data_IF_107731042759
#
_entry.id   IF_107731042759
#
_cell.length_a   1.000
_cell.length_b   1.000
_cell.length_c   1.000
_cell.angle_alpha   90.00
_cell.angle_beta   90.00
_cell.angle_gamma   90.00
#
_symmetry.space_group_name_H-M   'P 1'
#
loop_
_entity.id
_entity.type
_entity.pdbx_description
1 polymer ?
#
# COMPACT_ATOMS: atom_id res chain seq x y z
N UNK A 1 14.40 -5.34 15.91
CA UNK A 1 15.07 -5.11 14.24
C UNK A 1 14.73 -6.03 13.86
N UNK A 2 13.79 -6.02 12.21
CA UNK A 2 13.97 -7.15 11.23
C UNK A 2 14.44 -6.43 9.66
N UNK A 3 15.24 -7.38 9.32
CA UNK A 3 15.76 -7.31 7.95
C UNK A 3 15.13 -8.64 6.87
N UNK A 4 14.30 -7.85 5.85
CA UNK A 4 13.88 -8.93 4.68
C UNK A 4 14.62 -9.95 3.77
N UNK A 5 14.41 -10.38 2.93
CA UNK A 5 14.99 -10.68 1.60
C UNK A 5 15.33 -9.90 0.70
N UNK A 6 16.24 -9.08 -0.09
CA UNK A 6 16.60 -8.73 -1.04
C UNK A 6 15.61 -9.23 -2.32
N UNK A 7 15.12 -8.29 -2.80
CA UNK A 7 14.46 -8.40 -3.88
C UNK A 7 14.60 -7.47 -5.18
N UNK A 8 15.29 -7.61 -6.38
CA UNK A 8 16.24 -6.58 -6.98
C UNK A 8 16.49 -5.56 -6.60
N UNK A 9 17.70 -5.75 -5.48
CA UNK A 9 18.37 -5.26 -4.76
C UNK A 9 17.75 -4.34 -3.77
N UNK A 10 16.61 -4.49 -3.45
CA UNK A 10 15.79 -3.69 -2.30
C UNK A 10 15.38 -4.57 -1.26
N UNK A 11 15.89 -4.15 -0.24
CA UNK A 11 14.96 -5.02 1.25
C UNK A 11 14.21 -3.93 1.59
N UNK A 12 13.01 -4.55 2.51
CA UNK A 12 12.68 -3.87 3.66
C UNK A 12 13.33 -4.35 5.36
N UNK A 13 13.62 -3.16 6.06
CA UNK A 13 14.28 -2.99 7.51
C UNK A 13 12.99 -2.62 7.90
N UNK A 14 13.28 -3.14 9.41
CA UNK A 14 12.36 -2.70 10.73
C UNK A 14 13.73 -1.80 11.49
N UNK A 15 13.38 -0.46 11.91
CA UNK A 15 14.16 0.00 12.95
C UNK A 15 13.85 -0.45 14.24
N UNK A 16 14.69 0.03 15.34
CA UNK A 16 14.63 -0.25 16.63
C UNK A 16 13.20 0.68 17.45
N UNK A 17 12.79 1.85 16.67
CA UNK A 17 11.40 2.06 16.56
C UNK A 17 10.54 1.15 16.23
N UNK A 18 10.59 0.19 15.79
CA UNK A 18 9.31 -0.44 14.92
C UNK A 18 8.68 -0.06 13.34
N UNK A 19 9.60 0.97 12.93
CA UNK A 19 9.08 1.74 11.34
C UNK A 19 10.21 0.73 10.77
N UNK A 20 9.42 0.87 9.68
CA UNK A 20 9.96 0.42 8.50
C UNK A 20 10.41 1.15 7.43
N UNK A 21 11.39 0.62 6.60
CA UNK A 21 12.03 1.28 5.10
C UNK A 21 12.64 0.41 4.24
N UNK A 22 12.72 0.87 3.14
CA UNK A 22 13.58 0.13 1.89
C UNK A 22 15.01 0.68 1.92
N UNK A 23 16.04 -0.15 2.13
CA UNK A 23 16.99 -0.06 1.58
C UNK A 23 18.02 -0.78 0.74
N UNK A 24 18.78 -0.20 -0.23
CA UNK A 24 19.70 -0.61 -0.84
C UNK A 24 21.06 -1.76 -0.82
N UNK A 25 21.36 -2.95 -1.34
CA UNK A 25 22.83 -3.76 -0.99
C UNK A 25 23.41 -3.38 0.01
N UNK A 26 23.92 -2.08 0.10
CA UNK A 26 24.60 -1.61 1.19
C UNK A 26 23.75 -0.94 2.53
N UNK A 27 22.62 -1.16 2.40
CA UNK A 27 22.21 -0.78 3.84
C UNK A 27 22.20 0.50 3.89
N UNK A 28 21.65 1.54 2.73
CA UNK A 28 21.26 2.86 2.15
C UNK A 28 19.94 3.20 2.11
N UNK A 29 19.40 4.04 2.90
CA UNK A 29 17.83 4.05 2.86
C UNK A 29 17.73 4.64 1.53
N UNK A 30 16.69 4.02 0.98
CA UNK A 30 16.11 4.45 -0.50
C UNK A 30 15.68 6.00 -0.82
N UNK A 31 14.88 5.80 0.17
CA UNK A 31 13.98 7.34 -0.04
C UNK A 31 13.56 8.23 1.39
N UNK A 32 14.54 7.65 2.20
CA UNK A 32 14.56 8.41 3.68
C UNK A 32 13.29 8.60 4.60
N UNK A 33 12.26 7.75 4.27
CA UNK A 33 10.87 7.59 5.32
C UNK A 33 10.70 6.43 5.77
N UNK A 34 9.97 6.36 6.59
CA UNK A 34 9.47 5.29 7.63
C UNK A 34 8.17 5.21 8.06
N UNK A 35 7.71 4.08 7.85
CA UNK A 35 6.14 3.76 7.63
C UNK A 35 6.01 2.77 8.88
N UNK A 36 5.00 3.00 9.35
CA UNK A 36 4.09 1.48 10.71
C UNK A 36 4.45 0.26 9.84
N UNK A 37 3.86 0.30 8.65
CA UNK A 37 4.14 -1.06 7.85
C UNK A 37 4.44 -1.14 6.73
N UNK A 38 5.69 -1.26 5.59
CA UNK A 38 5.93 -1.47 4.20
C UNK A 38 6.16 -2.46 3.53
N UNK A 39 5.44 -2.68 2.30
CA UNK A 39 6.23 -4.04 1.76
C UNK A 39 7.02 -3.97 0.70
N UNK A 40 7.73 -5.07 0.12
CA UNK A 40 8.46 -4.94 -1.17
C UNK A 40 7.89 -3.98 -2.45
N UNK A 41 8.64 -3.71 -3.13
CA UNK A 41 8.24 -3.24 -4.26
C UNK A 41 7.72 -4.21 -5.22
N UNK A 42 6.12 -3.91 -5.97
CA UNK A 42 5.55 -4.59 -7.14
C UNK A 42 4.75 -3.84 -8.03
N UNK A 43 5.43 -3.70 -9.00
CA UNK A 43 5.21 -3.34 -10.79
C UNK A 43 5.83 -1.53 -10.13
N UNK A 44 6.48 -1.69 -9.14
CA UNK A 44 7.12 0.13 -9.52
C UNK A 44 6.34 0.51 -8.16
N UNK A 45 5.54 0.04 -7.80
CA UNK A 45 4.57 0.47 -6.33
C UNK A 45 5.14 -0.04 -4.73
N UNK A 46 5.08 0.13 -3.98
CA UNK A 46 4.86 -0.53 -2.46
C UNK A 46 3.98 -0.16 -2.04
N UNK A 47 3.39 -1.18 -0.72
CA UNK A 47 2.05 -0.66 0.20
C UNK A 47 3.05 -0.27 1.00
N UNK A 48 2.46 0.91 1.83
CA UNK A 48 2.67 1.21 3.43
C UNK A 48 1.48 1.58 4.25
N UNK A 49 1.54 2.10 5.21
CA UNK A 49 1.30 2.35 6.43
C UNK A 49 1.45 3.27 7.20
N UNK A 50 0.42 4.52 7.33
CA UNK A 50 0.65 5.28 8.13
C UNK A 50 -0.27 5.13 9.33
N UNK A 51 -0.37 5.83 10.10
CA UNK A 51 -1.38 5.83 11.46
C UNK A 51 -3.42 5.99 10.82
N UNK A 52 -3.75 6.47 9.54
CA UNK A 52 -4.58 6.70 8.82
C UNK A 52 -4.95 5.35 8.14
N UNK A 53 -3.89 4.97 7.68
CA UNK A 53 -4.29 3.37 7.20
C UNK A 53 -3.09 3.11 6.19
N UNK A 54 -3.54 1.96 4.66
CA UNK A 54 -2.78 1.47 3.87
C UNK A 54 -2.88 2.56 2.60
N UNK A 55 -1.99 2.75 2.24
CA UNK A 55 -1.89 3.28 0.43
C UNK A 55 -0.77 2.44 -0.37
N UNK A 56 -0.46 3.61 -1.19
CA UNK A 56 0.70 3.13 -2.04
C UNK A 56 1.49 4.03 -2.35
N UNK A 57 3.07 3.95 -2.46
CA UNK A 57 3.94 4.65 -2.49
C UNK A 57 4.85 4.52 -3.91
N UNK A 58 5.09 5.10 -4.72
CA UNK A 58 6.51 4.84 -5.92
C UNK A 58 8.24 5.16 -5.08
N UNK A 59 8.43 4.90 -5.63
CA UNK A 59 10.24 4.40 -5.42
C UNK A 59 10.17 5.46 -4.40
N UNK A 60 9.81 6.57 -4.45
CA UNK A 60 10.61 8.07 -3.52
C UNK A 60 9.92 8.16 -2.42
N UNK A 61 9.20 6.31 -2.34
CA UNK A 61 8.33 7.01 -0.99
C UNK A 61 7.38 7.78 -0.95
N UNK A 62 6.84 8.50 -2.29
CA UNK A 62 5.69 9.57 -2.03
C UNK A 62 4.79 8.60 -2.34
N UNK A 63 3.56 8.87 -1.52
CA UNK A 63 1.83 8.60 -1.97
C UNK A 63 1.22 8.61 -3.09
N UNK A 64 0.99 7.98 -4.03
CA UNK A 64 1.13 8.25 -5.40
C UNK A 64 -0.92 8.95 -5.45
N UNK A 65 -1.33 8.42 -3.81
CA UNK A 65 -3.01 9.52 -3.52
C UNK A 65 -3.12 9.49 -2.24
N UNK A 66 -3.88 10.74 -2.01
CA UNK A 66 -3.97 10.54 -0.67
C UNK A 66 -5.19 9.53 0.07
N UNK A 67 -6.12 8.76 -0.20
CA UNK A 67 -6.86 8.06 0.26
C UNK A 67 -5.76 7.05 1.30
N UNK A 68 -6.75 6.40 2.35
CA UNK A 68 -6.33 5.25 3.22
C UNK A 68 -7.23 4.24 3.25
N UNK A 69 -6.90 3.17 3.46
CA UNK A 69 -7.56 1.60 3.66
C UNK A 69 -7.32 1.04 4.55
N UNK A 70 -8.58 0.58 4.76
CA UNK A 70 -7.85 -0.81 6.09
C UNK A 70 -7.24 -2.38 5.47
N UNK A 71 -7.45 -2.49 4.35
CA UNK A 71 -6.53 -3.03 3.32
C UNK A 71 -6.03 -2.66 1.92
N UNK A 72 -5.08 -2.79 1.46
CA UNK A 72 -4.89 -2.72 0.18
C UNK A 72 -3.88 -4.00 -0.51
N UNK A 73 -4.15 -3.83 -1.89
CA UNK A 73 -3.25 -5.15 -2.42
C UNK A 73 -2.93 -4.50 -3.82
N UNK A 74 -1.98 -5.17 -3.74
CA UNK A 74 -0.65 -4.60 -4.94
C UNK A 74 -1.36 -4.61 -6.40
N UNK A 75 -0.48 -3.68 -6.87
CA UNK A 75 -1.05 -3.12 -8.18
C UNK A 75 -1.29 -4.47 -9.47
N UNK A 76 -1.99 -5.16 -10.55
CA UNK A 76 -1.83 -5.66 -11.32
C UNK A 76 -2.72 -5.12 -12.81
N UNK A 77 -2.67 -5.20 -13.66
CA UNK A 77 -2.88 -4.29 -14.76
C UNK A 77 -3.75 -2.89 -14.44
N UNK A 78 -2.96 -2.28 -14.07
CA UNK A 78 -3.02 -0.49 -13.39
C UNK A 78 -4.81 -0.77 -12.21
N UNK A 79 -4.67 -1.78 -11.55
CA UNK A 79 -6.43 -2.13 -10.69
C UNK A 79 -5.72 -2.60 -9.25
N UNK A 80 -6.13 -2.43 -8.43
CA UNK A 80 -5.55 -2.89 -6.87
C UNK A 80 -7.40 -3.03 -6.43
N UNK A 81 -7.56 -4.01 -5.71
CA UNK A 81 -8.30 -4.03 -4.81
C UNK A 81 -8.01 -3.38 -3.40
N UNK A 82 -8.89 -2.61 -3.21
CA UNK A 82 -8.78 -2.42 -1.59
C UNK A 82 -10.12 -1.85 -0.62
N UNK A 83 -9.94 -2.39 0.65
CA UNK A 83 -11.09 -1.73 1.26
C UNK A 83 -10.74 -1.22 2.78
N UNK A 84 -12.13 0.26 2.27
CA UNK A 84 -12.46 1.19 3.01
C UNK A 84 -12.64 0.88 4.44
N UNK A 85 -12.76 2.03 5.55
CA UNK A 85 -12.66 1.96 6.69
C UNK A 85 -14.32 1.71 7.06
N UNK A 86 -15.32 1.72 6.43
CA UNK A 86 -16.30 1.32 6.31
C UNK A 86 -16.88 0.05 5.81
N UNK A 87 -15.42 -1.13 5.70
CA UNK A 87 -15.70 -2.51 4.69
C UNK A 87 -15.95 -2.33 3.58
N UNK A 88 -16.10 -1.06 2.75
CA UNK A 88 -16.59 -1.83 1.43
C UNK A 88 -15.00 -1.47 0.32
N UNK A 89 -15.36 -2.75 -0.45
CA UNK A 89 -14.33 -3.49 -1.02
C UNK A 89 -14.74 -2.64 -2.55
N UNK A 90 -13.69 -1.93 -3.36
CA UNK A 90 -13.47 -1.12 -3.82
C UNK A 90 -11.84 -1.59 -5.60
N UNK A 91 -12.17 -1.08 -6.25
CA UNK A 91 -10.88 -1.56 -7.23
C UNK A 91 -10.47 -0.18 -7.59
N UNK A 92 -9.38 0.00 -7.33
CA UNK A 92 -8.52 1.47 -7.50
C UNK A 92 -7.29 1.53 -8.59
N UNK A 93 -7.78 2.60 -9.29
CA UNK A 93 -6.14 2.93 -10.00
C UNK A 93 -5.20 3.89 -9.45
N UNK A 94 -4.12 3.41 -10.07
CA UNK A 94 -2.74 4.19 -9.55
C UNK A 94 -3.14 5.56 -9.07
N UNK A 95 -3.84 6.39 -10.12
CA UNK A 95 -3.83 7.70 -9.55
C UNK A 95 -5.17 8.01 -8.49
N UNK A 96 -5.50 6.87 -7.65
CA UNK A 96 -6.46 6.77 -6.48
C UNK A 96 -7.92 6.69 -6.92
N UNK A 97 -8.44 7.21 -8.42
CA UNK A 97 -9.69 6.62 -8.86
C UNK A 97 -10.05 5.32 -8.78
N UNK A 98 -11.62 5.50 -7.96
CA UNK A 98 -12.62 4.21 -7.88
C UNK A 98 -13.10 3.89 -8.92
N UNK A 99 -12.48 2.50 -9.53
CA UNK A 99 -13.24 2.05 -11.03
C UNK A 99 -14.19 1.24 -10.58
N UNK A 100 -14.25 0.60 -9.49
CA UNK A 100 -15.77 -0.30 -9.38
C UNK A 100 -15.60 -0.23 -7.85
N UNK A 101 -17.05 -0.62 -7.44
CA UNK A 101 -17.28 -0.78 -5.85
C UNK A 101 -18.50 -1.87 -5.96
N UNK A 102 -18.03 -2.85 -5.00
CA UNK A 102 -19.22 -3.60 -4.68
C UNK A 102 -20.24 -3.16 -4.27
N UNK A 103 -21.41 -2.81 -4.75
CA UNK A 103 -22.40 -2.39 -4.08
C UNK A 103 -23.28 -3.29 -2.93
N UNK A 104 -23.53 -2.93 -1.80
CA UNK A 104 -24.06 -3.33 -0.78
C UNK A 104 -25.77 -4.03 -1.93
N UNK A 105 -26.40 -4.91 -1.69
CA UNK A 105 -27.14 -5.18 -2.81
C UNK A 105 -28.21 -4.51 -2.07
N UNK A 106 -28.78 -3.76 -2.50
CA UNK A 106 -30.34 -2.73 -2.54
C UNK A 106 -31.17 -3.99 -2.12
N UNK A 107 -31.78 -4.57 -1.22
CA UNK A 107 -32.88 -5.30 -0.71
C UNK A 107 -33.88 -4.16 -1.25
N UNK A 108 -34.28 -4.50 -2.74
CA UNK A 108 -35.57 -4.02 -3.17
C UNK A 108 -37.04 -4.70 -2.20
N UNK A 109 -37.24 -4.03 -0.87
CA UNK A 109 -38.48 -4.65 -0.16
C UNK A 109 -39.39 -4.83 -1.43
N UNK A 110 -39.86 -6.17 -1.53
CA UNK A 110 -41.28 -6.18 -2.41
C UNK A 110 -42.21 -5.97 -1.58
N UNK A 111 -42.80 -5.29 -2.27
CA UNK A 111 -44.44 -4.62 -1.64
C UNK A 111 -44.94 -5.98 -1.70
#
# INVERSE_FOLDING_TARGET
TYAGDYKYGIAVVINENGLSTHIDTKGEPIHGKYFLELDVYHKGYAIAKDEHGYFHINKQGKEIYSSRYVKIEPYYNNRAVAIDHHNVKMIISPKGHILQTDSVVNFKSCK
#
